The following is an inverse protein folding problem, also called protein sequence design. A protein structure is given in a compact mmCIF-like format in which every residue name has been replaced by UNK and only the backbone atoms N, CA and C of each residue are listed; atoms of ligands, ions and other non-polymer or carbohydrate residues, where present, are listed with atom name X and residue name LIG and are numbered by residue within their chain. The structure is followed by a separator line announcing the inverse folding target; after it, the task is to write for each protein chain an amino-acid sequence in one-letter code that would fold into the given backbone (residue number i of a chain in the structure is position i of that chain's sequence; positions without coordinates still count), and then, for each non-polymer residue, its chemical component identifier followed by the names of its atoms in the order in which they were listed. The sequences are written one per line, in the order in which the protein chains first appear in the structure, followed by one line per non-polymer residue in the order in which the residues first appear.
data_IF_681642387196
#
_entry.id   IF_681642387196
#
_cell.length_a   1.000
_cell.length_b   1.000
_cell.length_c   1.000
_cell.angle_alpha   90.00
_cell.angle_beta   90.00
_cell.angle_gamma   90.00
#
_symmetry.space_group_name_H-M   'P 1'
#
loop_
_entity.id
_entity.type
_entity.pdbx_description
1 polymer ?
#
# COMPACT_ATOMS: atom_id res chain seq x y z
N UNK A 1 12.09 -2.02 -16.92
CA UNK A 1 10.55 -1.78 -17.06
C UNK A 1 9.83 -0.41 -16.41
N UNK A 2 9.03 0.48 -16.32
CA UNK A 2 8.42 0.76 -15.27
C UNK A 2 6.71 0.65 -15.23
N UNK A 3 6.32 0.56 -13.29
CA UNK A 3 5.53 -0.40 -13.03
C UNK A 3 4.94 0.34 -12.22
N UNK A 4 3.48 0.52 -11.98
CA UNK A 4 2.87 1.04 -11.11
C UNK A 4 2.00 -0.26 -10.42
N UNK A 5 1.61 -0.31 -9.30
CA UNK A 5 1.12 -1.50 -8.32
C UNK A 5 -0.14 -0.94 -7.33
N UNK A 6 -1.06 -1.36 -6.93
CA UNK A 6 -1.95 -1.12 -6.17
C UNK A 6 -2.32 -2.13 -5.32
N UNK A 7 -2.20 -2.19 -4.62
CA UNK A 7 -2.26 -3.36 -3.45
C UNK A 7 -3.52 -3.28 -2.24
N UNK A 8 -4.32 -3.82 -2.28
CA UNK A 8 -5.53 -3.53 -1.96
C UNK A 8 -5.57 -5.21 -0.63
N UNK A 9 -6.96 -4.99 -0.23
CA UNK A 9 -6.89 -6.51 0.60
C UNK A 9 -7.60 -7.84 -0.10
N UNK A 10 -8.26 -7.52 -1.07
CA UNK A 10 -8.30 -8.67 -1.87
C UNK A 10 -7.54 -8.91 -2.63
N UNK A 11 -7.23 -8.26 -3.77
CA UNK A 11 -6.26 -8.25 -4.94
C UNK A 11 -5.31 -7.44 -5.04
N UNK A 12 -4.36 -7.61 -5.49
CA UNK A 12 -3.00 -6.37 -5.87
C UNK A 12 -3.32 -6.38 -7.23
N UNK A 13 -3.27 -5.39 -7.91
CA UNK A 13 -3.45 -4.58 -9.07
C UNK A 13 -2.13 -3.90 -9.73
N UNK A 14 -1.23 -4.85 -10.46
CA UNK A 14 -0.23 -4.48 -11.78
C UNK A 14 -0.41 -4.18 -12.93
N UNK A 15 0.79 -3.07 -12.93
CA UNK A 15 0.38 -2.35 -14.11
C UNK A 15 1.88 -2.19 -15.19
N UNK A 16 2.34 -2.31 -16.19
CA UNK A 16 3.67 -2.12 -16.71
C UNK A 16 3.03 -0.68 -17.75
N UNK A 17 4.41 0.22 -17.79
CA UNK A 17 4.10 1.07 -18.41
C UNK A 17 3.54 0.94 -20.19
N UNK A 18 3.86 0.14 -20.34
CA UNK A 18 2.90 -0.53 -22.63
C UNK A 18 1.51 -0.72 -22.32
N UNK A 19 1.07 -0.92 -20.90
CA UNK A 19 -0.22 -1.64 -20.89
C UNK A 19 -0.60 -2.91 -20.22
N UNK A 20 0.27 -3.67 -20.34
CA UNK A 20 0.21 -5.34 -19.70
C UNK A 20 -0.41 -4.47 -17.87
N UNK A 21 -0.86 -5.64 -17.77
CA UNK A 21 -1.90 -5.53 -16.31
C UNK A 21 -1.74 -7.06 -16.08
N UNK A 22 -1.27 -7.09 -14.70
CA UNK A 22 -1.91 -8.41 -13.84
C UNK A 22 -2.83 -8.48 -12.52
N UNK A 23 -3.65 -8.90 -12.47
CA UNK A 23 -4.50 -8.75 -11.33
C UNK A 23 -4.09 -10.11 -10.45
N UNK A 24 -3.96 -10.07 -8.47
CA UNK A 24 -3.66 -11.35 -8.46
C UNK A 24 -3.94 -11.23 -6.81
N UNK A 25 -4.05 -12.48 -6.12
CA UNK A 25 -5.05 -12.01 -5.09
C UNK A 25 -3.68 -11.54 -4.17
N UNK A 26 -4.53 -10.47 -2.82
CA UNK A 26 -3.18 -10.06 -1.94
C UNK A 26 -2.84 -10.90 -1.08
N UNK A 27 -1.84 -10.93 -0.24
CA UNK A 27 -1.37 -11.57 0.54
C UNK A 27 -0.91 -10.93 1.82
N UNK A 28 -1.70 -10.58 2.65
CA UNK A 28 -2.22 -9.32 3.64
C UNK A 28 -0.90 -9.40 4.70
N UNK A 29 -0.33 -10.89 4.90
CA UNK A 29 1.05 -11.19 5.65
C UNK A 29 2.35 -11.01 5.07
N UNK A 30 2.43 -10.74 3.60
CA UNK A 30 3.11 -10.24 3.20
C UNK A 30 3.44 -9.86 1.87
N UNK A 31 2.45 -8.60 1.74
CA UNK A 31 2.10 -7.84 0.83
C UNK A 31 3.08 -8.05 -0.42
N UNK A 32 4.64 -7.70 0.05
CA UNK A 32 5.68 -7.91 -1.12
C UNK A 32 5.32 -9.24 -2.16
N UNK A 33 4.93 -10.48 -1.40
CA UNK A 33 4.50 -11.51 -2.34
C UNK A 33 3.92 -11.09 -3.42
N UNK A 34 2.36 -10.48 -3.53
CA UNK A 34 1.37 -10.18 -4.10
C UNK A 34 2.38 -9.05 -5.18
N UNK A 35 2.92 -8.00 -4.92
CA UNK A 35 3.94 -7.20 -5.73
C UNK A 35 4.88 -7.76 -6.82
N UNK A 36 5.81 -9.19 -6.50
CA UNK A 36 6.57 -9.65 -6.48
C UNK A 36 6.00 -10.78 -7.73
N UNK A 37 4.67 -11.36 -7.67
CA UNK A 37 3.98 -12.17 -8.34
C UNK A 37 3.36 -11.37 -9.63
N UNK A 38 2.49 -10.36 -9.42
CA UNK A 38 2.06 -9.54 -10.36
C UNK A 38 2.97 -9.07 -11.22
N UNK A 39 4.33 -8.44 -10.47
CA UNK A 39 5.36 -8.11 -11.56
C UNK A 39 6.19 -8.73 -12.32
N UNK A 40 6.27 -10.54 -12.19
CA UNK A 40 6.48 -11.08 -12.97
C UNK A 40 5.97 -11.61 -13.67
N UNK A 41 4.66 -11.50 -13.86
CA UNK A 41 3.70 -11.55 -14.67
C UNK A 41 3.49 -10.45 -15.45
N UNK A 42 3.40 -9.59 -15.55
CA UNK A 42 3.78 -8.38 -16.38
C UNK A 42 4.78 -8.33 -17.23
N UNK A 43 6.14 -8.76 -16.47
CA UNK A 43 7.67 -8.54 -17.35
C UNK A 43 7.56 -10.14 -18.25
N UNK A 44 6.73 -10.81 -18.08
CA UNK A 44 6.38 -11.89 -19.54
C UNK A 44 8.16 -12.39 -19.95
N UNK A 45 7.93 -13.30 -20.95
CA UNK A 45 9.34 -13.40 -21.73
C UNK A 45 11.01 -12.65 -21.70
N UNK A 46 10.76 -11.43 -21.07
CA UNK A 46 11.92 -10.04 -20.57
C UNK A 46 12.65 -10.50 -19.55
N UNK A 47 11.96 -11.94 -18.81
CA UNK A 47 12.67 -12.58 -17.73
C UNK A 47 12.25 -11.30 -16.52
N UNK A 48 12.58 -11.54 -15.68
CA UNK A 48 12.94 -10.77 -13.77
C UNK A 48 13.25 -9.44 -13.80
N UNK A 49 13.77 -8.38 -14.99
CA UNK A 49 14.46 -7.36 -14.83
C UNK A 49 13.40 -6.88 -13.82
N UNK A 50 14.21 -6.48 -13.08
CA UNK A 50 13.70 -5.32 -11.58
C UNK A 50 13.04 -4.53 -12.28
N UNK A 51 12.05 -3.96 -12.19
CA UNK A 51 11.53 -2.78 -12.63
C UNK A 51 12.29 -1.72 -12.50
N UNK A 52 12.73 -0.88 -13.12
CA UNK A 52 13.71 0.57 -13.56
C UNK A 52 13.28 1.86 -12.59
N UNK A 53 11.59 1.52 -12.62
CA UNK A 53 10.71 2.21 -11.87
C UNK A 53 9.49 1.48 -11.13
N UNK A 54 9.35 1.42 -9.99
CA UNK A 54 8.18 1.39 -9.02
C UNK A 54 7.31 2.20 -8.62
N UNK A 55 6.13 2.36 -8.74
CA UNK A 55 5.07 3.02 -8.31
C UNK A 55 4.18 2.51 -7.41
N UNK A 56 4.41 2.24 -5.92
CA UNK A 56 3.76 1.50 -5.13
C UNK A 56 2.44 2.46 -4.49
N UNK A 57 1.01 2.28 -5.15
CA UNK A 57 0.06 2.54 -4.12
C UNK A 57 -0.42 1.25 -3.37
N UNK A 58 -0.64 1.90 -2.35
CA UNK A 58 -1.91 0.78 -1.41
C UNK A 58 -3.13 1.38 -0.24
N UNK A 59 -4.02 0.64 -0.22
CA UNK A 59 -5.25 0.98 0.33
C UNK A 59 -4.90 0.21 1.97
N UNK A 60 -4.07 -0.13 2.28
CA UNK A 60 -3.61 -0.62 3.94
C UNK A 60 -3.41 -0.01 5.24
N UNK A 61 -3.16 0.98 4.53
CA UNK A 61 -2.92 2.45 5.91
C UNK A 61 -4.00 2.89 6.14
N UNK A 62 -4.69 3.08 5.09
CA UNK A 62 -6.47 3.90 4.81
C UNK A 62 -7.50 2.72 5.75
N UNK A 63 -7.25 1.77 4.83
CA UNK A 63 -8.61 0.13 6.21
C UNK A 63 -8.07 0.41 7.74
N UNK A 64 -6.86 0.06 7.58
CA UNK A 64 -6.14 0.39 9.14
C UNK A 64 -6.63 1.15 10.03
N UNK A 65 -6.89 2.33 9.31
CA UNK A 65 -7.40 3.80 9.97
C UNK A 65 -8.89 3.46 10.28
N UNK A 66 -9.49 3.45 8.92
CA UNK A 66 -11.06 2.99 9.00
C UNK A 66 -11.61 1.60 10.44
N UNK A 67 -10.73 0.43 10.29
CA UNK A 67 -11.12 -0.34 10.73
C UNK A 67 -10.41 -0.31 11.85
N UNK A 68 -9.60 1.12 12.50
CA UNK A 68 -8.80 0.78 13.92
C UNK A 68 -8.20 0.00 14.21
N UNK A 69 -7.84 -0.73 13.05
CA UNK A 69 -6.61 -1.73 13.30
C UNK A 69 -5.01 -1.15 13.11
N UNK A 70 -4.59 0.05 14.42
CA UNK A 70 -4.02 0.49 14.56
C UNK A 70 -2.77 0.24 15.38
N UNK A 71 -1.46 0.19 16.36
CA UNK A 71 -0.60 0.15 16.99
C UNK A 71 -0.84 0.89 18.27
N UNK A 72 -0.99 0.14 19.30
CA UNK A 72 -1.30 1.27 20.80
C UNK A 72 -0.20 2.51 20.79
N UNK A 73 -0.31 3.82 20.62
CA UNK A 73 0.34 5.20 20.75
C UNK A 73 0.17 5.69 22.05
N UNK A 74 0.81 6.53 22.48
CA UNK A 74 1.03 7.66 23.39
C UNK A 74 0.47 8.95 22.59
N UNK A 75 0.30 10.13 22.94
CA UNK A 75 0.04 11.38 22.78
C UNK A 75 1.15 12.36 23.68
N UNK A 76 2.32 12.80 23.85
CA UNK A 76 2.85 13.79 24.70
C UNK A 76 2.21 15.03 24.02
N UNK A 77 2.06 15.62 24.92
CA UNK A 77 1.84 17.40 24.96
C UNK A 77 2.49 17.96 26.25
N UNK A 78 2.49 19.49 25.92
CA UNK A 78 2.62 20.46 26.93
C UNK A 78 1.48 19.77 27.98
N UNK A 79 1.91 20.40 29.24
CA UNK A 79 0.76 20.44 30.50
C UNK A 79 -0.28 21.37 30.11
N UNK A 80 -1.89 20.73 30.33
CA UNK A 80 -2.92 21.28 29.74
C UNK A 80 -3.49 21.42 28.14
N UNK A 81 -2.39 20.55 27.45
CA UNK A 81 -3.11 20.39 26.19
C UNK A 81 -3.33 19.16 25.83
N UNK A 82 -3.43 18.18 26.77
CA UNK A 82 -3.47 16.68 26.53
C UNK A 82 -5.23 16.13 25.57
N UNK A 83 -5.91 17.21 26.07
CA UNK A 83 -7.52 17.23 25.37
C UNK A 83 -7.65 17.15 23.96
N UNK A 84 -6.16 18.27 23.13
CA UNK A 84 -6.44 18.61 21.83
C UNK A 84 -6.94 17.75 20.76
N UNK A 85 -6.61 16.39 20.74
CA UNK A 85 -7.09 15.56 20.13
C UNK A 85 -8.89 15.56 20.03
N UNK A 86 -9.57 15.26 20.73
CA UNK A 86 -10.85 15.30 21.43
C UNK A 86 -11.82 16.71 21.10
N UNK A 87 -10.64 17.66 21.48
CA UNK A 87 -11.48 19.18 21.18
C UNK A 87 -11.95 18.91 19.57
N UNK A 88 -10.64 18.79 18.60
CA UNK A 88 -10.96 18.75 17.52
C UNK A 88 -11.45 19.72 16.68
N UNK A 89 -10.83 21.37 17.38
CA UNK A 89 -10.54 22.08 16.04
C UNK A 89 -10.46 22.41 15.59
N UNK A 90 -11.30 22.71 14.08
CA UNK A 90 -11.16 23.00 12.36
C UNK A 90 -11.67 24.38 12.47
N UNK A 91 -10.79 24.95 12.22
CA UNK A 91 -10.62 26.79 12.43
C UNK A 91 -9.76 27.07 10.94
#
# INVERSE_FOLDING_TARGET
MRVGVDTGGTFTDVVAADGRIAKVPSTPHDPGEAVRSGAALVAGDHGPERPTTLAHGTTVATNALLERRGATVALVTTAGFADVIEIARQD
#
